data_IF_350160491502
#
_entry.id   IF_350160491502
#
_cell.length_a   1.000
_cell.length_b   1.000
_cell.length_c   1.000
_cell.angle_alpha   90.00
_cell.angle_beta   90.00
_cell.angle_gamma   90.00
#
_symmetry.space_group_name_H-M   'P 1'
#
loop_
_entity.id
_entity.type
_entity.pdbx_description
1 polymer ?
#
# COMPACT_ATOMS: atom_id res chain seq x y z
N UNK A 1 -1.40 -48.16 -13.16
CA UNK A 1 -1.55 -46.92 -12.50
C UNK A 1 -2.30 -45.60 -13.50
N UNK A 2 -3.16 -45.31 -14.17
CA UNK A 2 -3.76 -44.26 -14.95
C UNK A 2 -5.03 -43.81 -14.75
N UNK A 3 -5.84 -44.20 -13.63
CA UNK A 3 -6.97 -43.46 -13.24
C UNK A 3 -7.06 -42.55 -12.17
N UNK A 4 -6.02 -42.18 -11.73
CA UNK A 4 -6.92 -41.16 -10.79
C UNK A 4 -6.39 -39.50 -10.85
N UNK A 5 -5.57 -39.23 -11.66
CA UNK A 5 -5.43 -37.85 -12.62
C UNK A 5 -6.70 -37.27 -13.46
N UNK A 6 -7.56 -38.23 -13.87
CA UNK A 6 -8.84 -37.54 -14.64
C UNK A 6 -9.43 -37.01 -14.43
N UNK A 7 -10.00 -37.30 -12.71
CA UNK A 7 -11.00 -36.32 -11.81
C UNK A 7 -10.47 -35.21 -11.42
N UNK A 8 -9.24 -35.16 -11.29
CA UNK A 8 -8.91 -33.90 -10.37
C UNK A 8 -8.40 -33.09 -11.15
N UNK A 9 -8.18 -33.14 -12.79
CA UNK A 9 -7.69 -32.52 -14.06
C UNK A 9 -8.64 -31.59 -14.18
N UNK A 10 -10.21 -32.67 -14.19
CA UNK A 10 -11.33 -32.24 -14.63
C UNK A 10 -11.76 -31.26 -13.98
N UNK A 11 -11.62 -31.21 -12.66
CA UNK A 11 -12.38 -30.25 -11.59
C UNK A 11 -11.79 -28.90 -12.29
N UNK A 12 -10.36 -29.05 -11.82
CA UNK A 12 -9.92 -28.08 -11.97
C UNK A 12 -9.51 -27.28 -13.47
N UNK A 13 -9.80 -27.40 -14.24
CA UNK A 13 -10.11 -26.79 -15.01
C UNK A 13 -11.29 -26.36 -15.41
N UNK A 14 -12.41 -26.97 -14.76
CA UNK A 14 -13.83 -26.63 -14.74
C UNK A 14 -13.53 -25.43 -13.66
N UNK A 15 -12.77 -25.14 -12.33
CA UNK A 15 -12.72 -24.14 -12.00
C UNK A 15 -11.94 -22.58 -12.29
N UNK A 16 -10.94 -23.40 -13.09
CA UNK A 16 -10.46 -22.38 -14.19
C UNK A 16 -10.84 -21.71 -15.22
N UNK A 17 -12.24 -22.53 -15.38
CA UNK A 17 -13.12 -21.81 -16.56
C UNK A 17 -14.08 -20.36 -15.68
N UNK A 18 -14.69 -20.93 -14.50
CA UNK A 18 -15.44 -20.85 -13.96
C UNK A 18 -14.65 -19.08 -13.84
N UNK A 19 -13.46 -19.18 -12.95
CA UNK A 19 -12.84 -18.12 -12.92
C UNK A 19 -12.91 -17.23 -13.82
N UNK A 20 -12.38 -17.41 -14.89
CA UNK A 20 -12.81 -16.93 -16.43
C UNK A 20 -13.96 -16.33 -16.41
N UNK A 21 -14.93 -16.56 -15.67
CA UNK A 21 -16.51 -15.88 -16.00
C UNK A 21 -16.76 -16.79 -17.83
N UNK A 22 -16.10 -18.01 -17.99
CA UNK A 22 -16.93 -18.67 -19.34
C UNK A 22 -17.59 -20.07 -18.57
N UNK A 23 -18.76 -19.68 -18.59
CA UNK A 23 -19.77 -20.23 -17.70
C UNK A 23 -19.84 -22.05 -18.71
N UNK A 24 -20.65 -21.61 -19.91
CA UNK A 24 -20.68 -22.69 -20.92
C UNK A 24 -19.60 -23.29 -21.03
N UNK A 25 -18.48 -23.16 -21.02
CA UNK A 25 -17.57 -23.63 -21.38
C UNK A 25 -16.66 -24.44 -19.64
N UNK A 26 -16.77 -23.96 -18.93
CA UNK A 26 -16.76 -24.67 -17.59
C UNK A 26 -18.23 -25.86 -17.27
N UNK A 27 -19.29 -25.96 -18.03
CA UNK A 27 -20.00 -26.66 -17.87
C UNK A 27 -20.17 -27.99 -18.76
N UNK A 28 -19.84 -27.37 -20.06
CA UNK A 28 -19.95 -28.19 -21.16
C UNK A 28 -18.49 -28.94 -21.78
N UNK A 29 -17.24 -28.19 -21.50
CA UNK A 29 -15.80 -28.72 -21.99
C UNK A 29 -15.19 -30.09 -21.95
N UNK A 30 -15.19 -30.39 -20.46
CA UNK A 30 -15.10 -31.76 -19.74
C UNK A 30 -15.98 -33.02 -20.18
N UNK A 31 -17.61 -32.70 -20.26
CA UNK A 31 -17.96 -33.80 -20.26
C UNK A 31 -18.14 -33.87 -22.16
N UNK A 32 -18.32 -33.43 -22.80
CA UNK A 32 -17.95 -32.96 -24.34
C UNK A 32 -16.52 -33.70 -25.08
N UNK A 33 -15.24 -33.23 -23.77
CA UNK A 33 -14.20 -34.34 -24.17
C UNK A 33 -14.22 -35.88 -24.29
N UNK A 34 -15.11 -35.50 -22.76
CA UNK A 34 -15.63 -37.34 -22.25
C UNK A 34 -16.16 -38.27 -23.36
N UNK A 35 -17.32 -37.80 -23.96
CA UNK A 35 -17.93 -37.97 -25.05
C UNK A 35 -17.53 -38.43 -26.00
N UNK A 36 -16.46 -37.65 -27.05
CA UNK A 36 -15.63 -37.57 -27.62
C UNK A 36 -14.43 -38.41 -27.71
N UNK A 37 -14.50 -39.06 -26.55
CA UNK A 37 -12.65 -40.17 -26.07
C UNK A 37 -11.47 -39.50 -26.38
N UNK A 38 -11.55 -37.71 -25.59
CA UNK A 38 -10.62 -37.14 -26.06
C UNK A 38 -10.13 -36.51 -24.66
N UNK A 39 -10.07 -37.09 -23.63
CA UNK A 39 -9.70 -37.54 -22.14
C UNK A 39 -8.05 -36.84 -22.47
N UNK A 40 -7.17 -37.27 -23.51
CA UNK A 40 -5.91 -36.93 -23.18
C UNK A 40 -5.60 -35.65 -23.36
N UNK A 41 -6.23 -34.90 -24.06
CA UNK A 41 -5.92 -33.32 -24.47
C UNK A 41 -6.59 -32.54 -23.07
N UNK A 42 -6.72 -33.41 -21.44
CA UNK A 42 -7.43 -32.55 -21.08
C UNK A 42 -5.52 -31.95 -20.07
N UNK A 43 -4.64 -32.41 -20.03
CA UNK A 43 -3.48 -31.53 -19.54
C UNK A 43 -2.97 -30.95 -20.08
N UNK A 44 -3.31 -30.63 -21.51
CA UNK A 44 -2.69 -29.25 -22.51
C UNK A 44 -3.68 -28.71 -22.35
N UNK A 45 -4.74 -28.95 -22.55
CA UNK A 45 -5.93 -27.50 -21.62
C UNK A 45 -5.47 -27.01 -20.55
N UNK A 46 -5.15 -27.50 -19.29
CA UNK A 46 -5.32 -27.41 -18.11
C UNK A 46 -3.78 -26.47 -17.96
N UNK A 47 -2.80 -26.65 -18.85
CA UNK A 47 -1.75 -25.90 -19.02
C UNK A 47 -1.92 -24.78 -19.64
N UNK A 48 -2.68 -24.69 -20.59
CA UNK A 48 -2.77 -23.44 -21.40
C UNK A 48 -3.72 -22.53 -20.69
N UNK A 49 -4.55 -23.39 -20.06
CA UNK A 49 -5.92 -22.26 -19.40
C UNK A 49 -4.97 -21.55 -18.05
N UNK A 50 -4.06 -22.07 -17.23
CA UNK A 50 -2.98 -21.96 -16.44
C UNK A 50 -2.19 -20.59 -16.82
N UNK A 51 -1.39 -20.96 -18.10
CA UNK A 51 -1.06 -19.51 -18.92
C UNK A 51 -2.02 -18.43 -18.91
N UNK A 52 -3.04 -18.89 -19.53
CA UNK A 52 -3.92 -17.50 -19.28
C UNK A 52 -3.99 -17.24 -18.40
N UNK A 53 -4.80 -18.08 -17.14
CA UNK A 53 -4.80 -17.26 -15.56
C UNK A 53 -3.51 -16.42 -15.16
N UNK A 54 -2.18 -16.87 -15.00
CA UNK A 54 -1.02 -16.07 -15.03
C UNK A 54 -0.98 -14.51 -16.01
N UNK A 55 -1.32 -14.74 -17.30
CA UNK A 55 -1.29 -13.58 -18.21
C UNK A 55 -2.41 -12.27 -17.69
N UNK A 56 -2.98 -13.18 -17.05
CA UNK A 56 -4.60 -12.01 -16.93
C UNK A 56 -4.06 -11.74 -15.33
N UNK A 57 -3.78 -12.39 -14.64
CA UNK A 57 -3.08 -11.49 -13.60
C UNK A 57 -2.21 -10.55 -13.54
N UNK A 58 -0.78 -10.88 -14.37
CA UNK A 58 0.10 -9.87 -14.90
C UNK A 58 -0.33 -8.55 -15.47
N UNK A 59 -1.51 -9.05 -16.02
CA UNK A 59 -2.07 -7.64 -16.71
C UNK A 59 -3.08 -6.59 -16.09
N UNK A 60 -3.87 -7.79 -14.77
CA UNK A 60 -4.42 -7.09 -13.52
C UNK A 60 -3.50 -6.06 -12.66
N UNK A 61 -2.44 -6.27 -12.78
CA UNK A 61 -1.18 -5.85 -11.60
C UNK A 61 -0.81 -4.55 -12.53
N UNK A 62 -0.26 -4.73 -13.88
CA UNK A 62 0.37 -4.47 -14.25
C UNK A 62 -0.84 -2.60 -14.51
N UNK A 63 -2.04 -2.82 -14.76
CA UNK A 63 -3.37 -2.13 -14.43
C UNK A 63 -3.56 -1.34 -13.04
N UNK A 64 -3.37 -1.97 -12.14
CA UNK A 64 -3.52 -1.83 -11.05
C UNK A 64 -2.01 -0.85 -10.56
N UNK A 65 -0.44 -1.19 -10.57
CA UNK A 65 0.55 -0.56 -10.43
C UNK A 65 0.31 0.76 -11.11
N UNK A 66 0.28 0.74 -12.63
CA UNK A 66 -0.31 2.20 -12.87
C UNK A 66 -1.13 2.96 -12.74
N UNK A 67 -2.11 2.67 -12.06
CA UNK A 67 -3.63 3.69 -11.32
C UNK A 67 -2.92 4.44 -9.88
N UNK A 68 -2.22 3.18 -9.14
CA UNK A 68 -1.24 3.42 -7.92
C UNK A 68 -0.73 4.73 -7.76
N UNK A 69 -0.34 5.59 -8.54
CA UNK A 69 0.47 6.23 -8.80
C UNK A 69 1.86 6.07 -7.71
N UNK A 70 1.88 5.12 -7.12
CA UNK A 70 2.94 4.92 -6.32
C UNK A 70 4.38 4.89 -7.00
N UNK A 71 5.66 5.85 -6.23
CA UNK A 71 6.84 5.24 -6.62
C UNK A 71 7.69 4.16 -7.15
N UNK A 72 7.99 4.02 -7.88
CA UNK A 72 8.52 2.53 -8.17
C UNK A 72 9.43 2.21 -7.62
N UNK A 73 10.66 3.13 -7.07
CA UNK A 73 11.57 2.91 -6.46
C UNK A 73 11.65 2.41 -4.86
N UNK A 74 10.35 2.37 -4.30
CA UNK A 74 10.14 2.57 -2.99
C UNK A 74 9.02 1.28 -2.70
N UNK A 75 10.05 0.12 -2.50
CA UNK A 75 9.68 -1.26 -2.23
C UNK A 75 10.19 -1.79 -0.82
N UNK A 76 9.85 -2.75 -0.40
CA UNK A 76 10.53 -3.37 0.84
C UNK A 76 11.70 -3.67 -0.06
N UNK A 77 12.49 -4.05 -0.91
CA UNK A 77 13.69 -4.55 -1.46
C UNK A 77 14.73 -3.34 -1.20
N UNK A 78 14.31 -2.28 -1.46
CA UNK A 78 14.47 -1.11 -1.20
C UNK A 78 14.78 0.06 0.23
N UNK A 79 13.69 -0.76 1.23
CA UNK A 79 13.71 -0.22 2.23
C UNK A 79 14.42 -1.03 3.29
N UNK A 80 15.42 -0.10 4.02
CA UNK A 80 15.95 -1.14 5.50
C UNK A 80 15.33 -1.32 6.40
N UNK A 81 14.94 -2.96 6.30
CA UNK A 81 13.62 -2.76 7.63
C UNK A 81 14.83 -3.44 8.87
N UNK A 82 16.00 -3.56 9.05
CA UNK A 82 16.45 -3.69 10.10
C UNK A 82 17.01 -2.26 10.89
N UNK A 83 16.81 -1.37 10.61
CA UNK A 83 16.62 0.35 10.96
C UNK A 83 15.36 -0.16 11.90
N UNK A 84 14.57 -0.95 11.74
CA UNK A 84 13.37 -0.60 12.58
C UNK A 84 13.46 -1.65 13.67
N UNK A 85 12.28 -1.18 14.74
CA UNK A 85 12.45 -1.94 15.63
C UNK A 85 11.52 -2.94 15.35
N UNK A 86 12.15 -4.26 16.16
CA UNK A 86 11.36 -5.24 15.72
C UNK A 86 9.80 -5.79 15.78
N UNK A 87 9.08 -5.04 16.46
CA UNK A 87 7.57 -4.84 16.30
C UNK A 87 7.33 -4.13 15.15
N UNK A 88 7.81 -2.94 14.91
CA UNK A 88 6.94 -2.12 13.50
C UNK A 88 7.44 -2.98 12.63
N UNK A 89 8.89 -3.82 12.68
CA UNK A 89 8.93 -4.21 11.17
C UNK A 89 8.19 -5.70 11.34
N UNK A 90 7.92 -5.98 11.75
CA UNK A 90 6.76 -7.31 12.48
C UNK A 90 5.32 -6.90 11.45
N UNK A 91 4.64 -5.61 12.66
CA UNK A 91 3.54 -5.28 12.36
C UNK A 91 3.31 -4.76 10.22
N UNK A 92 5.06 -4.36 9.89
CA UNK A 92 4.53 -3.98 8.15
C UNK A 92 4.42 -4.90 7.93
N UNK A 93 5.27 -5.67 7.78
CA UNK A 93 5.26 -7.64 7.40
C UNK A 93 3.73 -8.40 7.39
N UNK A 94 3.14 -8.46 8.16
CA UNK A 94 1.35 -8.90 8.47
C UNK A 94 0.77 -7.57 7.95
N UNK A 95 0.96 -6.58 7.42
CA UNK A 95 0.22 -5.32 7.05
C UNK A 95 0.14 -5.94 5.46
N UNK A 96 1.70 -6.08 4.97
CA UNK A 96 1.79 -6.34 3.95
C UNK A 96 1.01 -7.92 3.23
N UNK A 97 0.27 -8.46 4.33
CA UNK A 97 -0.49 -9.88 3.47
C UNK A 97 -2.02 -9.22 2.88
N UNK A 98 -2.28 -7.77 3.34
CA UNK A 98 -3.73 -7.71 2.80
C UNK A 98 -5.05 -7.71 3.41
N UNK A 99 -4.84 -8.47 4.82
CA UNK A 99 -6.08 -9.01 5.51
C UNK A 99 -6.97 -8.06 6.11
N UNK A 100 -6.14 -6.87 6.56
CA UNK A 100 -6.56 -5.34 7.11
C UNK A 100 -7.84 -4.93 6.19
N UNK A 101 -7.29 -4.79 5.06
CA UNK A 101 -7.72 -4.08 3.51
C UNK A 101 -9.55 -4.98 4.03
N UNK A 102 -9.64 -6.14 4.05
CA UNK A 102 -10.93 -6.38 4.31
C UNK A 102 -11.93 -6.52 5.75
N UNK A 103 -10.71 -5.48 6.40
CA UNK A 103 -11.92 -5.69 7.76
C UNK A 103 -11.88 -3.81 7.99
N UNK A 104 -11.16 -3.49 6.02
CA UNK A 104 -11.62 -1.53 6.61
C UNK A 104 -10.65 -1.18 7.55
N UNK A 105 -9.52 -1.29 7.95
CA UNK A 105 -8.72 -1.15 8.96
C UNK A 105 -7.89 -0.03 8.69
N UNK A 106 -7.48 1.05 8.89
CA UNK A 106 -7.13 1.73 9.03
C UNK A 106 -5.74 1.87 9.43
N UNK A 107 -4.38 2.77 8.56
CA UNK A 107 -2.77 2.46 9.43
C UNK A 107 -2.59 4.10 9.50
N UNK A 108 -2.12 4.28 10.57
CA UNK A 108 -1.54 5.45 11.24
C UNK A 108 -0.12 5.55 11.11
N UNK A 109 0.80 5.99 10.10
CA UNK A 109 2.30 6.01 10.58
C UNK A 109 2.53 6.96 10.59
N UNK A 110 3.41 7.39 11.82
CA UNK A 110 4.15 8.50 13.06
C UNK A 110 5.41 8.38 13.36
N UNK A 111 6.06 9.63 12.96
CA UNK A 111 7.45 9.90 14.08
C UNK A 111 7.72 11.04 12.58
N UNK A 112 9.16 11.62 12.87
CA UNK A 112 9.93 12.75 12.61
C UNK A 112 10.08 12.79 10.88
N UNK A 113 10.42 13.92 10.26
CA UNK A 113 10.77 14.00 9.55
C UNK A 113 11.83 13.23 8.91
N UNK A 114 12.75 12.38 7.67
CA UNK A 114 12.96 11.50 7.28
C UNK A 114 13.01 9.88 8.20
N UNK A 115 12.25 9.73 8.88
CA UNK A 115 12.72 7.98 9.65
C UNK A 115 12.32 7.26 8.58
N UNK A 116 11.62 7.13 7.74
CA UNK A 116 11.13 6.29 6.59
C UNK A 116 9.71 6.20 6.24
N UNK A 117 8.74 6.62 7.17
CA UNK A 117 7.26 6.89 6.77
C UNK A 117 6.71 6.57 5.43
N UNK A 118 7.23 7.88 4.56
CA UNK A 118 6.68 7.82 3.68
C UNK A 118 6.91 6.25 2.39
N UNK A 119 8.46 6.12 2.62
CA UNK A 119 8.85 4.73 2.08
C UNK A 119 8.43 3.99 2.60
N UNK A 120 8.44 3.80 3.74
CA UNK A 120 7.00 2.18 4.41
C UNK A 120 6.19 2.52 3.73
N UNK A 121 5.19 3.39 3.94
CA UNK A 121 3.57 3.61 3.25
C UNK A 121 3.77 2.92 1.68
N UNK A 122 4.96 3.41 0.65
CA UNK A 122 4.75 3.13 -0.51
C UNK A 122 5.14 1.47 -0.79
N UNK A 123 5.99 1.24 0.19
CA UNK A 123 6.34 -0.25 0.07
C UNK A 123 5.46 -1.20 0.18
N UNK A 124 4.86 -0.81 1.34
CA UNK A 124 3.47 -1.55 1.77
C UNK A 124 2.05 -1.28 0.37
N UNK A 125 2.21 -0.43 -0.13
CA UNK A 125 1.40 -0.26 -1.11
C UNK A 125 1.64 -0.53 -2.06
N UNK A 126 2.90 -0.91 -2.81
CA UNK A 126 3.92 -1.97 -3.91
C UNK A 126 3.50 -3.27 -3.56
N UNK A 127 3.75 -3.91 -2.70
CA UNK A 127 2.93 -5.52 -1.73
C UNK A 127 1.47 -6.15 -2.07
N UNK A 128 0.62 -4.71 -1.82
CA UNK A 128 -0.42 -4.31 -2.06
C UNK A 128 -0.91 -5.05 -3.19
N UNK A 129 -0.24 -4.15 -4.24
CA UNK A 129 -0.75 -4.53 -5.50
C UNK A 129 -0.31 -5.56 -6.07
N UNK A 130 0.86 -5.64 -6.05
CA UNK A 130 1.35 -7.42 -6.18
C UNK A 130 0.29 -8.32 -5.62
N UNK A 131 -0.14 -8.12 -4.98
CA UNK A 131 -1.41 -9.07 -4.01
C UNK A 131 -2.43 -8.56 -5.15
N UNK A 132 -2.57 -8.05 -5.96
CA UNK A 132 -4.21 -7.65 -6.55
C UNK A 132 -5.10 -6.73 -6.08
N UNK A 133 -4.43 -5.98 -4.85
CA UNK A 133 -5.32 -4.87 -4.84
C UNK A 133 -5.32 -3.67 -4.87
N UNK A 134 -6.33 -2.73 -5.07
CA UNK A 134 -6.33 -1.46 -5.60
C UNK A 134 -5.68 -0.39 -4.69
N UNK A 135 -4.65 0.26 -4.84
CA UNK A 135 -3.93 0.78 -4.32
C UNK A 135 -3.81 2.36 -4.72
N UNK A 136 -4.16 3.47 -3.91
CA UNK A 136 -3.66 4.95 -4.54
C UNK A 136 -3.16 5.63 -3.82
N UNK A 137 -1.60 6.39 -4.33
CA UNK A 137 -1.20 6.88 -3.08
C UNK A 137 -1.33 8.42 -4.22
N UNK A 138 -1.01 9.39 -2.86
CA UNK A 138 -1.50 10.48 -3.40
C UNK A 138 -0.95 11.64 -1.87
N UNK A 139 0.03 12.89 -2.45
CA UNK A 139 0.17 13.42 -1.03
C UNK A 139 -0.91 14.54 -0.81
N UNK A 140 -1.24 14.42 0.39
CA UNK A 140 -2.83 14.79 0.81
C UNK A 140 -3.27 16.26 0.32
N UNK A 141 -2.17 17.07 0.23
CA UNK A 141 -2.63 18.48 -0.42
C UNK A 141 -2.96 18.55 -1.76
N UNK A 142 -2.46 17.54 -2.49
CA UNK A 142 -2.96 17.30 -4.08
C UNK A 142 -4.46 16.57 -3.89
N UNK A 143 -4.79 15.48 -3.32
CA UNK A 143 -5.92 15.10 -3.20
C UNK A 143 -6.94 16.35 -2.54
N UNK A 144 -6.86 16.83 -1.68
CA UNK A 144 -7.84 18.04 -1.26
C UNK A 144 -7.93 19.27 -2.05
N UNK A 145 -6.47 19.27 -3.00
CA UNK A 145 -6.70 20.36 -3.74
C UNK A 145 -7.77 19.88 -5.27
N UNK A 146 -7.73 18.49 -5.25
CA UNK A 146 -8.57 18.18 -6.11
C UNK A 146 -9.88 17.48 -6.11
N UNK A 147 -9.95 17.59 -4.66
CA UNK A 147 -11.33 17.32 -3.95
C UNK A 147 -11.96 18.91 -3.89
N UNK A 148 -11.42 19.82 -3.82
CA UNK A 148 -12.19 21.02 -3.54
C UNK A 148 -12.58 21.82 -4.85
N UNK A 149 -11.62 21.39 -6.00
CA UNK A 149 -12.06 21.62 -7.17
C UNK A 149 -13.65 20.82 -7.94
N UNK A 150 -13.80 19.99 -7.18
CA UNK A 150 -14.54 18.86 -7.49
C UNK A 150 -16.03 19.33 -6.56
N UNK A 151 -15.68 20.25 -5.53
CA UNK A 151 -16.40 20.35 -4.86
C UNK A 151 -17.06 21.82 -5.67
N UNK A 152 -16.44 23.10 -6.08
CA UNK A 152 -17.28 24.33 -6.84
C UNK A 152 -17.25 23.33 -7.91
N UNK A 153 -16.98 22.75 -8.54
CA UNK A 153 -17.80 22.56 -9.79
C UNK A 153 -19.30 21.33 -9.56
N UNK A 154 -19.46 21.65 -8.33
CA UNK A 154 -20.53 20.27 -7.94
C UNK A 154 -20.90 19.14 -8.05
N UNK A 155 -19.14 18.33 -8.18
CA UNK A 155 -18.96 16.60 -8.60
C UNK A 155 -18.37 16.38 -7.61
N UNK A 156 -17.91 16.75 -6.50
CA UNK A 156 -17.48 16.23 -4.70
C UNK A 156 -17.75 14.45 -5.29
N UNK A 157 -19.48 14.05 -5.11
CA UNK A 157 -19.69 12.68 -4.84
C UNK A 157 -19.67 12.00 -6.08
N UNK A 158 -19.19 12.23 -7.26
CA UNK A 158 -18.23 11.93 -8.27
C UNK A 158 -16.93 11.33 -7.94
N UNK A 159 -16.47 12.58 -7.50
CA UNK A 159 -14.86 12.20 -7.46
C UNK A 159 -14.59 11.35 -6.09
N UNK A 160 -15.61 11.46 -4.73
CA UNK A 160 -15.60 10.39 -3.82
C UNK A 160 -15.73 8.71 -3.92
N UNK A 161 -16.80 8.76 -5.24
CA UNK A 161 -17.57 7.45 -6.00
C UNK A 161 -15.60 6.91 -6.74
N UNK A 162 -15.47 7.77 -7.43
CA UNK A 162 -14.03 7.37 -7.95
C UNK A 162 -12.58 6.74 -7.30
N UNK A 163 -12.55 7.52 -5.73
CA UNK A 163 -11.65 7.20 -5.18
C UNK A 163 -12.26 5.67 -4.46
N UNK A 164 -13.68 5.69 -3.98
CA UNK A 164 -13.89 4.11 -3.25
C UNK A 164 -13.81 2.78 -4.20
N UNK A 165 -13.13 3.18 -5.05
CA UNK A 165 -12.66 1.90 -6.17
C UNK A 165 -11.46 1.56 -5.98
N UNK A 166 -10.70 2.44 -4.88
CA UNK A 166 -9.44 1.84 -4.08
C UNK A 166 -9.81 1.36 -2.68
N UNK A 167 -9.15 -0.22 -2.50
CA UNK A 167 -8.88 -0.28 -1.16
C UNK A 167 -8.20 0.07 -0.22
N UNK A 168 -7.02 0.66 -1.07
CA UNK A 168 -6.44 1.41 0.20
C UNK A 168 -6.37 2.47 -0.80
N UNK A 169 -6.04 4.12 0.11
CA UNK A 169 -5.83 5.12 0.13
C UNK A 169 -4.94 5.44 0.37
N UNK A 170 -3.29 5.97 0.24
CA UNK A 170 -2.23 6.07 0.96
C UNK A 170 -1.96 7.51 0.62
N UNK A 171 -2.58 8.54 2.13
CA UNK A 171 -2.16 9.88 2.22
C UNK A 171 -0.64 10.31 2.80
N UNK A 172 -0.33 10.59 1.97
CA UNK A 172 1.21 11.35 2.14
C UNK A 172 1.15 12.60 2.98
N UNK A 173 1.78 12.93 4.20
CA UNK A 173 2.11 13.95 4.69
C UNK A 173 0.58 14.73 5.08
N UNK A 174 0.08 14.39 5.74
CA UNK A 174 -1.26 15.01 6.31
C UNK A 174 -0.75 16.48 6.79
N UNK A 175 0.31 16.68 7.71
CA UNK A 175 0.75 17.63 8.48
C UNK A 175 0.89 18.64 8.20
N UNK A 176 1.57 18.88 6.74
CA UNK A 176 2.51 19.67 5.71
C UNK A 176 1.18 20.78 5.49
N UNK A 177 -0.15 21.21 5.78
CA UNK A 177 -1.25 21.61 5.09
C UNK A 177 -1.45 22.61 6.05
N UNK A 178 -1.23 24.37 6.23
CA UNK A 178 -2.29 24.84 6.42
C UNK A 178 -3.67 24.85 5.89
N UNK A 179 -4.89 24.10 6.38
CA UNK A 179 -5.62 23.97 5.55
C UNK A 179 -7.03 25.35 5.59
N UNK A 180 -7.47 25.52 4.75
CA UNK A 180 -8.49 26.39 4.95
C UNK A 180 -9.99 25.46 5.43
N UNK A 181 -10.94 26.15 6.32
CA UNK A 181 -11.88 25.87 6.59
C UNK A 181 -12.61 24.89 4.96
N UNK A 182 -12.59 25.23 3.96
CA UNK A 182 -13.01 24.20 3.26
C UNK A 182 -12.27 22.81 2.71
N UNK A 183 -10.76 23.61 2.50
CA UNK A 183 -10.02 22.40 2.45
C UNK A 183 -10.26 20.94 3.46
N UNK A 184 -10.24 21.66 4.92
CA UNK A 184 -10.79 20.51 6.16
C UNK A 184 -12.09 19.90 5.68
N UNK A 185 -13.04 20.91 5.49
CA UNK A 185 -14.23 19.90 4.87
C UNK A 185 -14.35 18.93 3.83
N UNK A 186 -14.06 19.07 2.87
CA UNK A 186 -13.56 18.01 1.98
C UNK A 186 -12.67 16.39 2.36
N UNK A 187 -11.27 17.11 2.96
CA UNK A 187 -10.95 15.73 3.76
C UNK A 187 -11.67 14.89 4.76
N UNK A 188 -12.42 16.09 5.35
CA UNK A 188 -13.16 15.13 6.30
C UNK A 188 -14.43 13.99 6.02
N UNK A 189 -15.06 14.39 4.57
CA UNK A 189 -15.81 13.91 4.04
C UNK A 189 -15.31 12.78 3.23
N UNK A 190 -14.45 13.07 2.71
CA UNK A 190 -13.50 11.98 2.23
C UNK A 190 -13.24 10.47 2.94
N UNK A 191 -12.66 11.03 4.10
CA UNK A 191 -12.19 10.53 5.43
C UNK A 191 -13.79 9.70 6.24
N UNK A 192 -14.79 10.33 6.50
CA UNK A 192 -16.05 10.02 6.89
C UNK A 192 -16.50 9.10 5.73
N UNK A 193 -16.29 9.02 4.70
CA UNK A 193 -16.88 8.18 3.01
C UNK A 193 -16.34 7.05 3.09
N UNK A 194 -15.28 6.87 3.64
CA UNK A 194 -14.57 5.55 3.87
C UNK A 194 -14.39 4.73 4.99
N UNK A 195 -15.28 5.46 5.88
CA UNK A 195 -14.95 4.85 7.67
C UNK A 195 -15.86 3.27 7.41
N UNK A 196 -15.34 2.99 7.89
CA UNK A 196 -16.00 1.50 7.94
C UNK A 196 -15.85 0.50 6.83
N UNK A 197 -15.56 1.08 5.64
CA UNK A 197 -15.84 0.58 4.23
C UNK A 197 -14.49 0.37 3.55
N UNK A 198 -14.08 1.16 3.63
CA UNK A 198 -12.55 1.29 2.84
C UNK A 198 -11.29 1.69 3.69
N UNK A 199 -9.89 0.98 3.77
CA UNK A 199 -8.93 1.67 4.34
C UNK A 199 -7.95 2.87 3.90
N UNK A 200 -7.86 3.61 4.89
CA UNK A 200 -6.67 4.74 4.35
C UNK A 200 -5.58 4.60 5.02
N UNK A 201 -4.27 4.76 4.80
CA UNK A 201 -2.84 4.66 5.50
C UNK A 201 -2.67 6.27 5.12
N UNK A 202 -2.41 6.63 6.38
CA UNK A 202 -2.18 8.14 6.76
C UNK A 202 -0.55 8.72 7.35
N UNK A 203 0.40 9.10 6.60
CA UNK A 203 1.40 9.57 6.87
C UNK A 203 2.00 10.88 7.80
N UNK A 204 2.16 10.80 8.82
CA UNK A 204 2.12 12.30 9.56
C UNK A 204 3.73 12.43 10.77
N UNK A 205 4.02 13.57 10.46
CA UNK A 205 5.04 14.52 11.22
C UNK A 205 4.66 14.80 12.36
N UNK A 206 3.16 14.88 13.12
CA UNK A 206 2.58 15.57 13.67
C UNK A 206 1.67 14.39 14.40
N UNK A 207 1.77 13.99 15.74
CA UNK A 207 1.52 13.19 16.83
C UNK A 207 -0.07 13.34 16.53
N UNK A 208 -1.22 13.00 17.45
CA UNK A 208 -2.45 13.26 17.55
C UNK A 208 -2.95 14.24 18.13
N UNK A 209 -2.05 14.32 19.47
CA UNK A 209 -2.51 16.08 20.22
C UNK A 209 -1.86 17.17 19.66
N UNK A 210 -1.31 16.94 18.28
CA UNK A 210 -0.92 18.44 17.60
C UNK A 210 -2.20 18.44 16.03
N UNK A 211 -3.12 17.45 15.65
CA UNK A 211 -4.00 17.52 14.95
C UNK A 211 -4.74 18.45 14.79
N UNK A 212 -4.72 19.73 16.39
CA UNK A 212 -5.64 20.58 15.84
C UNK A 212 -5.10 21.53 14.97
N UNK A 213 -3.96 22.10 14.65
CA UNK A 213 -3.11 22.52 13.80
C UNK A 213 -3.67 22.25 12.60
N UNK A 214 -4.08 21.12 11.77
CA UNK A 214 -5.00 20.23 10.80
C UNK A 214 -6.00 20.95 10.55
N UNK A 215 -6.86 20.36 11.61
CA UNK A 215 -8.35 20.58 11.65
C UNK A 215 -8.62 22.00 11.88
N UNK A 216 -8.33 23.12 12.77
CA UNK A 216 -8.25 24.06 13.24
C UNK A 216 -9.93 24.48 14.32
N UNK A 217 -10.35 23.07 14.17
CA UNK A 217 -11.58 23.12 15.04
C UNK A 217 -11.81 21.67 15.54
N UNK A 218 -12.00 21.69 17.50
CA UNK A 218 -11.08 20.55 17.78
C UNK A 218 -12.60 20.29 17.76
N UNK A 219 -13.94 20.31 17.43
CA UNK A 219 -15.21 19.08 17.56
C UNK A 219 -14.16 18.33 16.34
N UNK A 220 -14.33 18.68 15.11
CA UNK A 220 -14.24 18.47 13.79
C UNK A 220 -12.65 17.91 13.79
N UNK A 221 -11.63 17.92 14.27
CA UNK A 221 -10.32 16.82 15.05
C UNK A 221 -10.78 16.14 15.87
N UNK A 222 -11.90 15.97 17.06
CA UNK A 222 -12.22 14.93 17.41
C UNK A 222 -12.95 14.07 16.94
N UNK A 223 -13.73 13.88 15.75
CA UNK A 223 -14.64 13.20 15.18
C UNK A 223 -13.93 13.03 14.07
N UNK A 224 -12.33 13.66 13.60
CA UNK A 224 -11.95 13.08 12.61
C UNK A 224 -10.63 11.94 13.14
N UNK A 225 -10.18 11.78 14.37
CA UNK A 225 -9.36 11.13 14.63
C UNK A 225 -9.87 9.76 15.39
N UNK A 226 -11.33 10.26 16.07
CA UNK A 226 -12.35 8.97 16.40
C UNK A 226 -12.38 7.93 15.28
N UNK A 227 -12.68 8.52 14.15
CA UNK A 227 -12.50 7.68 13.32
C UNK A 227 -11.92 7.08 12.44
N UNK A 228 -10.63 7.64 12.88
CA UNK A 228 -9.41 7.11 11.85
C UNK A 228 -8.38 6.31 13.16
N UNK A 229 -8.93 6.70 13.90
CA UNK A 229 -8.09 5.43 15.19
C UNK A 229 -9.18 4.28 15.38
N UNK A 230 -10.64 4.57 16.09
CA UNK A 230 -11.24 3.19 16.07
C UNK A 230 -10.87 2.00 15.64
N UNK A 231 -10.71 2.10 14.31
CA UNK A 231 -9.67 1.02 13.71
C UNK A 231 -8.65 1.09 12.84
N UNK A 232 -7.81 1.42 13.83
CA UNK A 232 -6.32 1.51 13.34
C UNK A 232 -5.46 0.66 13.75
N UNK A 233 -4.00 0.73 13.08
CA UNK A 233 -2.88 -0.04 13.21
C UNK A 233 -2.07 1.31 13.41
N UNK A 234 -1.82 1.48 14.23
CA UNK A 234 -0.35 2.59 14.92
C UNK A 234 1.06 1.96 14.54
N UNK A 235 1.65 2.81 13.20
CA UNK A 235 3.12 2.56 13.00
C UNK A 235 4.06 3.51 13.74
N UNK A 236 4.69 3.52 15.30
CA UNK A 236 5.61 4.43 15.29
C UNK A 236 7.18 4.44 14.77
N UNK A 237 7.52 5.01 13.96
CA UNK A 237 8.76 5.27 13.37
C UNK A 237 9.85 6.36 14.73
N UNK A 238 10.06 5.48 15.23
CA UNK A 238 11.22 5.96 16.21
C UNK A 238 12.42 6.00 16.10
N UNK A 239 12.83 6.72 15.03
CA UNK A 239 14.15 6.23 13.99
C UNK A 239 14.70 7.43 13.88
N UNK A 240 16.04 7.42 14.13
CA UNK A 240 16.94 7.97 13.56
C UNK A 240 16.72 8.79 12.38
N UNK A 241 16.91 10.16 11.56
CA UNK A 241 17.04 9.90 10.14
C UNK A 241 17.25 9.63 9.69
N UNK A 242 17.31 9.27 8.36
CA UNK A 242 17.87 8.98 6.90
C UNK A 242 18.64 9.67 6.38
N UNK A 243 17.75 11.19 6.06
CA UNK A 243 18.07 12.39 5.66
C UNK A 243 19.34 13.01 6.25
N UNK A 244 19.56 12.95 7.44
CA UNK A 244 20.84 13.60 8.46
C UNK A 244 21.71 12.35 8.17
N UNK A 245 21.75 11.03 8.47
CA UNK A 245 22.54 9.97 8.53
C UNK A 245 23.35 10.41 7.28
N UNK A 246 23.05 10.92 6.19
CA UNK A 246 23.95 10.94 4.51
C UNK A 246 24.36 11.88 5.09
N UNK A 247 24.17 13.10 5.09
CA UNK A 247 24.45 14.86 5.13
C UNK A 247 25.83 14.61 5.85
N UNK A 248 26.35 13.87 6.84
CA UNK A 248 27.51 13.76 8.01
C UNK A 248 28.40 13.55 6.64
N UNK A 249 29.44 14.40 6.69
CA UNK A 249 30.73 13.81 5.86
C UNK A 249 31.51 13.15 6.79
N UNK A 250 32.21 12.43 6.42
CA UNK A 250 32.97 10.93 7.41
C UNK A 250 34.06 11.90 7.82
N UNK A 251 33.81 11.93 9.38
CA UNK A 251 34.86 12.98 10.13
C UNK A 251 36.60 12.98 10.11
N UNK A 252 36.96 14.08 9.88
CA UNK A 252 38.34 14.36 9.31
C UNK A 252 39.25 13.06 10.34
N UNK A 253 39.81 12.25 9.01
CA UNK A 253 40.84 11.21 9.51
C UNK A 253 41.90 11.95 10.59
N UNK A 254 41.98 11.39 11.73
CA UNK A 254 42.57 11.61 12.71
C UNK A 254 44.31 11.84 12.56
N UNK A 255 44.92 13.00 12.25
CA UNK A 255 46.15 13.04 11.80
C UNK A 255 46.87 12.64 13.46
N UNK A 256 47.28 11.50 13.06
CA UNK A 256 48.70 10.55 13.67
C UNK A 256 49.88 11.90 14.39
N UNK A 257 49.58 12.86 14.61
CA UNK A 257 50.89 13.16 15.15
C UNK A 257 52.17 12.46 15.47
N UNK A 258 53.06 12.19 14.71
CA UNK A 258 54.48 11.67 15.00
C UNK A 258 55.29 13.05 16.07
N UNK A 259 55.03 12.58 17.63
CA UNK A 259 56.17 12.87 18.04
C UNK A 259 57.41 12.60 17.87
N UNK A 260 58.36 13.11 17.37
CA UNK A 260 60.10 13.57 17.14
C UNK A 260 60.67 13.97 18.27
N UNK A 261 61.20 12.51 18.61
CA UNK A 261 62.06 13.07 19.71
C UNK A 261 62.91 13.44 19.24
N UNK A 262 63.84 14.33 19.66
CA UNK A 262 65.16 15.10 19.45
C UNK A 262 65.73 15.00 20.98
N UNK A 263 66.44 14.49 21.25
CA UNK A 263 67.72 14.09 22.16
C UNK A 263 68.77 15.57 21.32
N UNK A 264 69.47 16.26 22.93
CA UNK A 264 70.15 17.38 22.18
C UNK A 264 71.06 17.50 23.88
N UNK A 265 72.55 16.80 23.81
CA UNK A 265 73.31 17.21 24.83
C UNK A 265 73.24 18.64 25.01
N UNK A 266 73.42 18.85 26.65
CA UNK A 266 74.74 19.23 27.24
C UNK A 266 73.96 20.05 28.72
#
# INVERSE_FOLDING_TARGET
MKASLAPEACNQLTELLSSFKLTTMAEELVPRLQEAGHEASLPVLLEVFEMEREARWERRVARLRRASKLPPAKTFDTFDMNRLPRPLARQLRELAGGDFLERAVNVLAFGLPGTGKSHAACALGQALVEAGHAVLFTPTFQLVQALLVAKRELELARALRKLDRFALIVLDDIGYVQQSPEEMEVLFTLLAERYERRSTLITSNLVFSQWDRIFQNPMTTAAAIDRLVHHSVILEFDVPSYRTEKRSPAGPASKRTTARAKGGKR
#
